data_IF_053050740889
#
_entry.id   IF_053050740889
#
_cell.length_a   1.000
_cell.length_b   1.000
_cell.length_c   1.000
_cell.angle_alpha   90.00
_cell.angle_beta   90.00
_cell.angle_gamma   90.00
#
_symmetry.space_group_name_H-M   'P 1'
#
loop_
_entity.id
_entity.type
_entity.pdbx_description
1 polymer ?
#
# COMPACT_ATOMS: atom_id res chain seq x y z
N UNK A 1 5.14 9.64 4.21
CA UNK A 1 3.59 9.55 4.98
C UNK A 1 3.90 8.31 5.82
N UNK A 2 3.47 8.24 7.04
CA UNK A 2 3.25 6.98 7.94
C UNK A 2 1.63 6.98 8.61
N UNK A 3 1.12 5.78 8.50
CA UNK A 3 0.25 5.16 8.88
C UNK A 3 -0.31 5.49 10.71
N UNK A 4 -0.87 5.43 11.00
CA UNK A 4 -1.42 5.53 12.49
C UNK A 4 -2.37 4.28 12.46
N UNK A 5 -2.28 3.79 13.37
CA UNK A 5 -3.04 2.26 14.38
C UNK A 5 -4.21 3.16 13.71
N UNK A 6 -4.64 3.62 14.38
CA UNK A 6 -6.50 4.07 14.09
C UNK A 6 -6.57 4.09 12.55
N UNK A 7 -5.54 4.86 11.62
CA UNK A 7 -6.28 4.86 10.40
C UNK A 7 -5.82 3.21 9.96
N UNK A 8 -5.05 2.14 10.38
CA UNK A 8 -5.40 1.24 9.80
C UNK A 8 -6.39 0.44 10.46
N UNK A 9 -6.29 0.09 11.81
CA UNK A 9 -8.01 -0.21 12.51
C UNK A 9 -9.14 0.58 11.44
N UNK A 10 -9.34 1.47 10.99
CA UNK A 10 -10.68 2.00 10.42
C UNK A 10 -10.84 1.62 9.14
N UNK A 11 -9.50 1.49 7.75
CA UNK A 11 -9.96 0.25 6.87
C UNK A 11 -10.14 -1.14 7.27
N UNK A 12 -9.41 -1.60 8.15
CA UNK A 12 -9.67 -2.96 8.07
C UNK A 12 -10.69 -3.40 8.86
N UNK A 13 -11.72 -2.41 9.82
CA UNK A 13 -12.90 -2.24 10.18
C UNK A 13 -13.73 -2.34 9.14
N UNK A 14 -13.79 -1.27 8.06
CA UNK A 14 -14.40 -0.78 7.25
C UNK A 14 -14.76 -2.12 5.88
N UNK A 15 -13.48 -2.58 5.61
CA UNK A 15 -13.25 -3.67 4.54
C UNK A 15 -13.95 -4.61 5.60
N UNK A 16 -14.63 -5.40 6.97
CA UNK A 16 -14.93 -6.14 7.13
C UNK A 16 -16.84 -6.23 7.22
N UNK A 17 -16.90 -4.75 7.40
CA UNK A 17 -18.23 -4.37 7.19
C UNK A 17 -18.56 -4.74 5.37
N UNK A 18 -17.74 -3.91 4.57
CA UNK A 18 -18.20 -3.90 3.08
C UNK A 18 -18.19 -5.64 2.44
N UNK A 19 -17.53 -6.68 2.99
CA UNK A 19 -17.09 -7.76 3.04
C UNK A 19 -18.58 -8.20 3.38
N UNK A 20 -19.26 -8.12 3.98
CA UNK A 20 -20.41 -8.83 4.57
C UNK A 20 -19.91 -9.94 6.12
N UNK A 21 -18.53 -10.06 6.82
CA UNK A 21 -18.38 -10.42 7.75
C UNK A 21 -18.45 -9.80 9.25
N UNK A 22 -20.21 -9.57 9.41
CA UNK A 22 -20.32 -9.12 10.38
C UNK A 22 -20.09 -9.60 12.07
N UNK A 23 -20.08 -10.51 12.16
CA UNK A 23 -19.38 -10.82 13.46
C UNK A 23 -18.18 -10.25 13.85
N UNK A 24 -17.38 -10.47 12.60
CA UNK A 24 -15.77 -9.95 12.93
C UNK A 24 -15.76 -8.33 13.15
N UNK A 25 -16.58 -7.62 11.97
CA UNK A 25 -16.68 -6.68 12.13
C UNK A 25 -17.29 -5.57 13.46
N UNK A 26 -17.87 -6.40 13.89
CA UNK A 26 -18.31 -6.30 15.53
C UNK A 26 -17.47 -7.06 16.44
N UNK A 27 -17.08 -7.53 16.57
CA UNK A 27 -15.69 -7.90 17.77
C UNK A 27 -14.49 -6.83 17.54
N UNK A 28 -14.03 -6.81 16.28
CA UNK A 28 -12.85 -6.09 16.06
C UNK A 28 -13.35 -4.71 16.99
N UNK A 29 -14.49 -3.81 15.74
CA UNK A 29 -14.60 -2.38 16.12
C UNK A 29 -15.00 -2.02 17.86
N UNK A 30 -15.33 -3.41 18.51
CA UNK A 30 -15.32 -3.24 19.91
C UNK A 30 -13.68 -3.00 20.65
N UNK A 31 -12.90 -4.19 20.27
CA UNK A 31 -11.52 -4.33 20.46
C UNK A 31 -10.60 -3.40 19.66
N UNK A 32 -11.00 -2.66 19.13
CA UNK A 32 -10.14 -1.98 18.16
C UNK A 32 -10.26 -0.24 19.01
N UNK A 33 -11.16 -0.47 19.95
CA UNK A 33 -11.89 1.65 20.10
C UNK A 33 -12.48 1.83 18.90
N UNK A 34 -13.02 1.31 17.87
CA UNK A 34 -13.16 2.05 16.52
C UNK A 34 -14.00 3.66 17.27
N UNK A 35 -15.06 3.73 17.58
CA UNK A 35 -15.75 4.88 18.07
C UNK A 35 -15.24 5.59 18.57
N UNK A 36 -13.83 5.64 19.34
CA UNK A 36 -12.89 6.45 20.04
C UNK A 36 -11.88 7.21 18.75
N UNK A 37 -11.93 6.73 17.83
CA UNK A 37 -10.86 6.95 16.42
C UNK A 37 -11.47 8.19 16.58
N UNK A 38 -10.51 9.00 16.08
CA UNK A 38 -10.86 10.86 15.61
C UNK A 38 -11.13 10.35 13.93
N UNK A 39 -11.35 9.75 13.46
CA UNK A 39 -11.56 9.38 11.82
C UNK A 39 -12.59 9.61 11.29
N UNK A 40 -12.74 10.28 10.34
CA UNK A 40 -14.13 10.86 9.87
C UNK A 40 -14.29 9.80 8.90
N UNK A 41 -15.59 8.94 9.17
CA UNK A 41 -15.52 7.50 8.25
C UNK A 41 -16.45 8.31 6.83
N UNK A 42 -16.98 8.89 7.04
CA UNK A 42 -17.86 9.49 5.42
C UNK A 42 -16.35 10.26 4.13
N UNK A 43 -15.30 10.83 4.80
CA UNK A 43 -14.43 11.04 3.99
C UNK A 43 -13.88 9.69 3.45
N UNK A 44 -14.30 8.35 4.19
CA UNK A 44 -12.91 7.24 3.55
C UNK A 44 -14.27 6.53 2.64
N UNK A 45 -13.84 6.35 1.63
CA UNK A 45 -14.12 5.91 0.23
C UNK A 45 -14.58 4.14 0.24
N UNK A 46 -15.81 3.28 -0.13
CA UNK A 46 -16.07 2.23 -0.16
C UNK A 46 -14.55 1.72 -0.80
N UNK A 47 -14.16 0.56 0.12
CA UNK A 47 -13.34 -0.42 -0.57
C UNK A 47 -11.77 0.36 -0.50
N UNK A 48 -11.93 1.30 0.22
CA UNK A 48 -10.75 1.83 0.44
C UNK A 48 -9.25 1.17 1.17
N UNK A 49 -9.59 -0.01 1.72
CA UNK A 49 -8.58 -0.81 2.05
C UNK A 49 -7.36 -1.66 1.07
N UNK A 50 -8.68 -1.97 -0.34
CA UNK A 50 -8.41 -2.77 -1.29
C UNK A 50 -7.69 -2.30 -2.17
N UNK A 51 -8.34 -0.77 -2.36
CA UNK A 51 -7.36 -0.02 -3.19
C UNK A 51 -5.99 0.91 -2.74
N UNK A 52 -5.73 0.38 -1.24
CA UNK A 52 -4.56 1.24 -0.96
C UNK A 52 -3.79 -0.17 -1.23
N UNK A 53 -4.15 -1.42 -1.02
CA UNK A 53 -3.45 -2.85 -1.33
C UNK A 53 -3.01 -3.31 -2.42
N UNK A 54 -4.13 -2.36 -3.16
CA UNK A 54 -3.81 -2.67 -5.23
C UNK A 54 -2.68 -1.88 -5.26
N UNK A 55 -2.76 -0.34 -4.62
CA UNK A 55 -1.69 0.66 -5.60
C UNK A 55 -0.37 0.29 -4.54
N UNK A 56 -0.45 -0.55 -3.87
CA UNK A 56 1.15 -0.84 -2.85
C UNK A 56 1.49 -1.97 -3.64
N UNK A 57 1.04 -3.13 -3.76
CA UNK A 57 1.06 -4.13 -4.73
C UNK A 57 2.25 -3.08 -6.40
N UNK A 58 1.13 -2.36 -6.69
CA UNK A 58 1.59 -1.61 -8.35
C UNK A 58 2.94 -0.88 -7.76
N UNK A 59 2.71 0.10 -6.82
CA UNK A 59 4.29 0.50 -6.01
C UNK A 59 5.75 -0.61 -6.47
N UNK A 60 5.25 -1.41 -5.29
CA UNK A 60 6.10 -2.43 -5.42
C UNK A 60 6.53 -3.00 -6.78
N UNK A 61 6.01 -3.33 -7.63
CA UNK A 61 6.17 -3.85 -8.80
C UNK A 61 7.08 -2.62 -9.78
N UNK A 62 6.69 -1.66 -9.40
CA UNK A 62 7.16 -0.52 -10.36
C UNK A 62 8.38 -0.29 -9.71
N UNK A 63 8.72 -0.09 -8.73
CA UNK A 63 9.97 -0.21 -7.81
C UNK A 63 11.15 -0.94 -8.55
N UNK A 64 10.19 -2.39 -8.63
CA UNK A 64 11.24 -3.50 -9.20
C UNK A 64 11.58 -3.32 -10.42
N UNK A 65 11.19 -3.03 -11.45
CA UNK A 65 11.33 -3.22 -12.86
C UNK A 65 11.90 -1.29 -13.09
N UNK A 66 11.63 -0.33 -12.32
CA UNK A 66 12.92 0.47 -12.64
C UNK A 66 14.54 0.21 -12.16
N UNK A 67 14.39 -0.72 -10.88
CA UNK A 67 15.67 -0.96 -10.79
C UNK A 67 16.01 -1.76 -11.59
N UNK A 68 15.64 -2.84 -12.16
CA UNK A 68 15.98 -3.75 -13.38
C UNK A 68 16.33 -2.88 -14.54
N UNK A 69 15.59 -1.80 -14.98
CA UNK A 69 15.79 -0.90 -15.97
C UNK A 69 17.35 -0.34 -15.83
N UNK A 70 17.81 0.38 -14.66
CA UNK A 70 18.44 1.24 -14.21
C UNK A 70 19.98 0.67 -14.16
N UNK A 71 20.05 -0.86 -13.84
CA UNK A 71 20.96 -1.81 -13.52
C UNK A 71 21.37 -2.33 -15.40
N UNK A 72 20.16 -2.57 -16.31
CA UNK A 72 19.86 -2.50 -17.56
C UNK A 72 21.11 -1.48 -18.50
N UNK A 73 20.72 -0.25 -18.16
CA UNK A 73 21.08 0.78 -18.58
C UNK A 73 22.92 1.13 -18.31
N UNK A 74 23.10 0.93 -17.26
CA UNK A 74 24.09 0.70 -16.72
C UNK A 74 24.89 -0.62 -17.71
N UNK A 75 24.59 -1.84 -17.67
CA UNK A 75 25.59 -2.70 -18.35
C UNK A 75 25.38 -2.22 -19.73
N UNK A 76 24.46 -1.45 -20.00
CA UNK A 76 24.59 -0.83 -21.85
C UNK A 76 25.92 0.09 -21.71
N UNK A 77 25.86 1.18 -20.78
CA UNK A 77 26.92 2.28 -20.75
C UNK A 77 27.98 1.67 -20.46
N UNK A 78 28.71 0.48 -19.66
CA UNK A 78 30.09 0.01 -19.74
C UNK A 78 30.14 -0.59 -21.33
N UNK A 79 28.68 -1.13 -21.89
CA UNK A 79 29.71 -1.77 -23.00
C UNK A 79 29.63 -0.55 -24.75
N UNK A 80 29.13 0.21 -24.24
CA UNK A 80 29.15 1.85 -25.11
C UNK A 80 30.48 2.18 -25.08
N UNK A 81 31.46 2.33 -23.57
CA UNK A 81 32.26 3.35 -23.35
C UNK A 81 33.74 2.33 -24.46
N UNK A 82 33.94 3.31 -25.22
CA UNK A 82 35.44 3.06 -26.25
C UNK A 82 36.24 2.24 -25.31
N UNK A 83 36.94 1.43 -25.95
CA UNK A 83 38.24 1.05 -25.15
C UNK A 83 39.47 2.16 -25.00
N UNK A 84 39.09 2.55 -24.23
CA UNK A 84 40.48 3.61 -23.47
C UNK A 84 41.73 2.83 -23.22
N UNK A 85 42.03 1.69 -24.27
CA UNK A 85 43.71 1.33 -24.27
C UNK A 85 44.19 2.22 -24.61
N UNK A 86 45.51 2.68 -23.81
CA UNK A 86 46.31 3.76 -24.35
C UNK A 86 46.98 2.96 -23.21
#
# INVERSE_FOLDING_TARGET
MSFCSDEVNFLVYRYLQESGFVHSAYLFGIESHISQSNINGSVVPPAALLSIIQKGLQYTESEISIGELRQSLFMLSRLTAPNMQI
#
